data_IF_802975293510
#
_entry.id   IF_802975293510
#
_cell.length_a   1.000
_cell.length_b   1.000
_cell.length_c   1.000
_cell.angle_alpha   90.00
_cell.angle_beta   90.00
_cell.angle_gamma   90.00
#
_symmetry.space_group_name_H-M   'P 1'
#
loop_
_entity.id
_entity.type
_entity.pdbx_description
1 polymer ?
#
# COMPACT_ATOMS: atom_id res chain seq x y z
N UNK A 1 -19.68 12.07 -14.18
CA UNK A 1 -20.05 11.12 -14.27
C UNK A 1 -21.85 11.15 -13.56
N UNK A 2 -22.73 11.62 -15.31
CA UNK A 2 -23.88 11.73 -15.01
C UNK A 2 -24.54 10.17 -14.67
N UNK A 3 -24.39 9.47 -14.54
CA UNK A 3 -24.67 7.83 -14.62
C UNK A 3 -25.30 7.50 -15.82
N UNK A 4 -24.70 7.85 -17.00
CA UNK A 4 -24.58 7.15 -18.15
C UNK A 4 -23.98 5.91 -18.32
N UNK A 5 -24.06 5.07 -18.60
CA UNK A 5 -23.52 3.77 -19.13
C UNK A 5 -22.24 3.96 -20.14
N UNK A 6 -21.01 4.29 -19.47
CA UNK A 6 -20.07 4.28 -20.57
C UNK A 6 -19.47 3.24 -21.76
N UNK A 7 -19.34 1.77 -21.19
CA UNK A 7 -18.76 0.89 -21.59
C UNK A 7 -19.71 -0.66 -20.78
N UNK A 8 -19.95 -1.58 -21.66
CA UNK A 8 -19.80 -2.73 -20.98
C UNK A 8 -19.04 -3.68 -20.91
N UNK A 9 -18.29 -4.27 -19.90
CA UNK A 9 -16.82 -5.29 -19.69
C UNK A 9 -17.38 -6.42 -19.09
N UNK A 10 -16.60 -7.65 -19.91
CA UNK A 10 -16.73 -8.94 -19.75
C UNK A 10 -15.84 -9.54 -20.06
N UNK A 11 -15.58 -10.22 -18.82
CA UNK A 11 -13.85 -11.14 -18.69
C UNK A 11 -14.49 -12.26 -18.77
N UNK A 12 -13.81 -13.47 -19.50
CA UNK A 12 -13.49 -14.65 -19.12
C UNK A 12 -12.45 -15.11 -18.60
N UNK A 13 -13.17 -15.60 -17.52
CA UNK A 13 -11.96 -15.99 -16.09
C UNK A 13 -12.02 -17.99 -16.27
N UNK A 14 -10.44 -18.16 -15.67
CA UNK A 14 -10.57 -19.62 -15.41
C UNK A 14 -11.16 -19.87 -13.89
N UNK A 15 -11.17 -20.98 -13.56
CA UNK A 15 -11.43 -21.19 -12.37
C UNK A 15 -10.13 -21.75 -11.60
N UNK A 16 -9.17 -21.26 -10.91
CA UNK A 16 -7.76 -21.77 -10.86
C UNK A 16 -7.89 -22.51 -9.14
N UNK A 17 -8.57 -22.29 -8.24
CA UNK A 17 -9.12 -23.55 -7.60
C UNK A 17 -9.05 -24.57 -7.98
N UNK A 18 -9.42 -24.99 -9.07
CA UNK A 18 -9.05 -26.19 -9.91
C UNK A 18 -7.84 -27.19 -10.27
N UNK A 19 -6.65 -25.62 -10.43
CA UNK A 19 -5.56 -25.94 -10.69
C UNK A 19 -4.62 -26.67 -9.15
N UNK A 20 -3.91 -27.62 -9.81
CA UNK A 20 -2.95 -28.91 -9.05
C UNK A 20 -1.61 -27.82 -9.07
N UNK A 21 -1.20 -27.68 -7.45
CA UNK A 21 0.32 -27.82 -7.47
C UNK A 21 1.25 -29.03 -7.76
N UNK A 22 2.41 -28.03 -8.89
CA UNK A 22 3.15 -29.78 -9.43
C UNK A 22 2.79 -29.99 -11.01
N UNK A 23 1.45 -29.61 -11.12
CA UNK A 23 1.11 -29.86 -12.47
C UNK A 23 0.71 -28.75 -13.45
N UNK A 24 -0.57 -27.79 -13.19
CA UNK A 24 -0.76 -26.74 -13.73
C UNK A 24 -0.41 -25.73 -13.13
N UNK A 25 0.61 -25.53 -12.31
CA UNK A 25 1.36 -24.45 -11.29
C UNK A 25 2.30 -24.75 -10.94
N UNK A 26 3.70 -23.75 -10.91
CA UNK A 26 4.56 -24.01 -9.12
C UNK A 26 4.41 -22.74 -8.75
N UNK A 27 4.98 -21.84 -8.95
CA UNK A 27 4.93 -20.62 -8.60
C UNK A 27 3.98 -19.71 -8.77
N UNK A 28 3.63 -18.59 -8.37
CA UNK A 28 1.80 -17.66 -8.39
C UNK A 28 2.53 -16.42 -7.54
N UNK A 29 3.96 -16.23 -6.97
CA UNK A 29 3.80 -14.79 -6.25
C UNK A 29 4.71 -13.94 -7.42
N UNK A 30 3.98 -12.67 -7.64
CA UNK A 30 3.96 -11.21 -7.90
C UNK A 30 4.41 -10.63 -7.10
N UNK A 31 5.64 -9.67 -7.08
CA UNK A 31 5.57 -8.40 -6.42
C UNK A 31 5.18 -7.45 -6.97
N UNK A 32 4.15 -6.50 -5.82
CA UNK A 32 3.14 -5.43 -5.76
C UNK A 32 4.35 -4.38 -5.36
N UNK A 33 3.53 -3.18 -6.30
CA UNK A 33 4.28 -1.63 -5.48
C UNK A 33 4.06 -1.48 -4.21
N UNK A 34 5.30 -0.58 -3.44
CA UNK A 34 5.45 -0.61 -2.07
C UNK A 34 4.67 0.80 -2.65
N UNK A 35 3.38 1.35 -1.69
CA UNK A 35 2.93 2.53 -1.44
C UNK A 35 4.31 3.69 -1.03
N UNK A 36 4.74 3.26 -0.70
CA UNK A 36 6.38 4.43 -0.27
C UNK A 36 6.93 4.45 -1.05
N UNK A 37 7.19 4.16 -2.26
CA UNK A 37 7.98 3.96 -3.66
C UNK A 37 6.83 4.95 -4.12
N UNK A 38 5.56 4.59 -4.51
CA UNK A 38 4.46 5.75 -5.50
C UNK A 38 5.00 6.88 -5.01
N UNK A 39 4.81 7.07 -3.00
CA UNK A 39 4.97 8.40 -2.69
C UNK A 39 6.23 9.54 -2.35
N UNK A 40 6.90 8.36 -2.33
CA UNK A 40 8.55 8.84 -2.67
C UNK A 40 8.23 9.66 -3.99
N UNK A 41 8.46 8.74 -5.26
CA UNK A 41 8.30 9.35 -6.71
C UNK A 41 7.70 10.30 -6.60
N UNK A 42 6.41 10.50 -6.71
CA UNK A 42 5.42 11.63 -6.79
C UNK A 42 6.07 13.32 -6.07
N UNK A 43 6.54 12.53 -4.66
CA UNK A 43 7.61 13.65 -4.27
C UNK A 43 8.10 14.21 -5.24
N UNK A 44 9.40 12.99 -5.39
CA UNK A 44 10.16 13.76 -6.28
C UNK A 44 9.96 14.50 -7.93
N UNK A 45 9.19 14.08 -8.22
CA UNK A 45 8.24 14.45 -9.75
C UNK A 45 8.55 16.14 -9.42
N UNK A 46 7.69 15.94 -8.33
CA UNK A 46 7.07 17.90 -7.49
C UNK A 46 8.78 18.26 -7.52
N UNK A 47 9.45 17.97 -6.76
CA UNK A 47 10.99 18.83 -6.33
C UNK A 47 11.57 19.29 -7.38
N UNK A 48 11.28 18.10 -8.26
CA UNK A 48 12.45 18.45 -9.42
C UNK A 48 11.40 18.71 -10.93
N UNK A 49 10.28 18.90 -10.46
CA UNK A 49 9.85 19.36 -12.13
C UNK A 49 9.49 18.13 -13.45
N UNK A 50 9.55 17.30 -12.55
CA UNK A 50 9.64 16.23 -13.79
C UNK A 50 8.40 15.68 -14.64
N UNK A 51 8.22 15.54 -15.66
CA UNK A 51 6.97 14.89 -16.29
C UNK A 51 6.85 13.39 -15.89
N UNK A 52 5.71 13.21 -15.93
CA UNK A 52 5.07 11.98 -15.95
C UNK A 52 3.64 11.84 -16.76
N UNK A 53 3.62 10.56 -16.63
CA UNK A 53 2.94 9.36 -17.75
C UNK A 53 1.90 8.54 -17.03
N UNK A 54 1.11 7.86 -17.26
CA UNK A 54 0.58 6.92 -16.56
C UNK A 54 0.10 5.98 -18.16
N UNK A 55 0.11 4.92 -18.01
CA UNK A 55 -0.30 3.91 -19.32
C UNK A 55 -0.76 2.63 -18.46
N UNK A 56 -1.67 2.34 -19.15
CA UNK A 56 -2.78 0.83 -18.82
C UNK A 56 -2.33 -0.29 -20.28
N UNK A 57 -1.91 -1.37 -19.88
CA UNK A 57 -1.56 -2.55 -20.76
C UNK A 57 -3.04 -3.28 -21.06
N UNK A 58 -3.82 -3.20 -22.37
CA UNK A 58 -5.25 -3.56 -22.03
C UNK A 58 -4.63 -5.79 -21.99
N UNK A 59 -5.41 -5.60 -21.48
CA UNK A 59 -6.04 -7.53 -21.12
C UNK A 59 -4.38 -7.88 -20.77
N UNK A 60 -3.60 -7.28 -19.90
CA UNK A 60 -2.27 -7.46 -19.47
C UNK A 60 -1.79 -9.49 -19.46
N UNK A 61 -2.54 -10.21 -18.90
CA UNK A 61 -2.40 -11.57 -18.63
C UNK A 61 -2.37 -12.44 -19.88
N UNK A 62 -3.02 -11.73 -20.66
CA UNK A 62 -3.71 -12.45 -21.96
C UNK A 62 -2.31 -12.30 -23.27
N UNK A 63 -1.49 -11.14 -22.64
CA UNK A 63 -0.35 -11.12 -23.03
C UNK A 63 0.51 -11.88 -23.29
N UNK A 64 0.77 -12.64 -21.83
CA UNK A 64 1.85 -13.08 -21.42
C UNK A 64 1.49 -14.93 -21.79
N UNK A 65 2.50 -15.29 -22.05
CA UNK A 65 2.93 -16.99 -22.10
C UNK A 65 2.54 -17.66 -20.91
N UNK A 66 2.00 -18.88 -21.37
CA UNK A 66 1.66 -20.12 -20.11
C UNK A 66 3.27 -20.77 -20.30
N UNK A 67 3.43 -20.66 -18.90
CA UNK A 67 4.65 -21.42 -18.23
C UNK A 67 4.28 -23.10 -18.91
N UNK A 68 3.43 -23.58 -18.36
CA UNK A 68 2.70 -24.89 -19.08
C UNK A 68 1.19 -25.09 -19.60
N UNK A 69 1.28 -26.48 -20.22
CA UNK A 69 0.05 -26.54 -20.41
C UNK A 69 -1.20 -27.03 -19.78
N UNK A 70 -2.16 -25.76 -20.42
CA UNK A 70 -3.47 -25.86 -19.33
C UNK A 70 -4.84 -26.09 -20.20
N UNK A 71 -5.66 -26.86 -20.04
CA UNK A 71 -6.59 -27.10 -20.27
C UNK A 71 -8.04 -26.59 -19.73
N UNK A 72 -8.83 -25.77 -20.32
CA UNK A 72 -9.89 -25.22 -19.53
C UNK A 72 -11.62 -25.98 -19.86
N UNK A 73 -12.32 -26.37 -19.25
CA UNK A 73 -13.84 -26.83 -20.13
C UNK A 73 -13.98 -25.89 -20.83
N UNK A 74 -15.30 -25.78 -21.51
CA UNK A 74 -16.15 -25.34 -22.48
C UNK A 74 -16.89 -24.20 -21.21
N UNK A 75 -16.92 -22.77 -21.52
CA UNK A 75 -17.55 -21.85 -20.91
C UNK A 75 -18.94 -22.40 -21.26
N UNK A 76 -19.79 -21.62 -20.48
CA UNK A 76 -21.21 -22.08 -20.36
C UNK A 76 -21.85 -20.82 -21.56
N UNK A 77 -22.29 -21.92 -22.53
CA UNK A 77 -23.39 -21.42 -23.85
C UNK A 77 -22.12 -21.21 -24.84
N UNK A 78 -21.18 -21.98 -24.78
CA UNK A 78 -20.00 -22.26 -25.76
C UNK A 78 -20.45 -23.40 -26.53
N UNK A 79 -21.24 -23.85 -27.88
CA UNK A 79 -21.56 -24.95 -28.48
C UNK A 79 -20.54 -24.68 -29.68
N UNK A 80 -19.70 -26.28 -29.31
CA UNK A 80 -18.56 -26.48 -29.84
C UNK A 80 -18.44 -27.56 -31.48
N UNK A 81 -20.03 -28.67 -30.62
CA UNK A 81 -20.66 -29.26 -31.14
C UNK A 81 -22.33 -29.60 -31.77
N UNK A 82 -23.08 -30.85 -32.19
CA UNK A 82 -24.35 -30.39 -32.53
C UNK A 82 -25.55 -30.85 -31.74
N UNK A 83 -24.79 -30.83 -30.40
CA UNK A 83 -25.00 -31.34 -29.45
C UNK A 83 -24.67 -30.61 -27.74
N UNK A 84 -25.21 -30.44 -26.79
CA UNK A 84 -24.49 -29.96 -26.10
C UNK A 84 -24.20 -30.82 -24.75
N UNK A 85 -24.23 -32.53 -24.55
CA UNK A 85 -23.67 -33.24 -24.26
C UNK A 85 -22.05 -33.92 -25.30
N UNK A 86 -22.37 -33.63 -26.47
CA UNK A 86 -20.92 -34.05 -27.39
C UNK A 86 -19.85 -32.35 -27.52
N UNK A 87 -20.56 -31.73 -26.80
CA UNK A 87 -19.84 -29.98 -26.86
C UNK A 87 -18.82 -30.75 -25.34
N UNK A 88 -19.49 -31.05 -24.16
CA UNK A 88 -18.81 -31.64 -23.10
C UNK A 88 -17.46 -32.23 -23.16
N UNK A 89 -17.37 -32.66 -24.37
CA UNK A 89 -16.23 -33.98 -24.72
C UNK A 89 -14.86 -32.94 -25.47
N UNK A 90 -15.27 -31.88 -25.44
CA UNK A 90 -14.38 -30.89 -25.71
C UNK A 90 -13.60 -29.86 -24.74
N UNK A 91 -12.28 -29.63 -24.59
CA UNK A 91 -11.23 -29.07 -24.04
C UNK A 91 -10.71 -27.55 -24.53
N UNK A 92 -10.56 -26.35 -24.51
CA UNK A 92 -9.86 -25.47 -24.73
C UNK A 92 -8.51 -25.46 -24.23
N UNK A 93 -7.36 -25.80 -24.82
CA UNK A 93 -5.78 -25.71 -24.52
C UNK A 93 -5.85 -24.22 -24.21
N UNK A 94 -5.41 -23.34 -23.32
CA UNK A 94 -5.09 -22.19 -23.53
C UNK A 94 -3.66 -22.06 -24.20
N UNK A 95 -3.42 -20.86 -24.30
CA UNK A 95 -2.29 -20.23 -25.46
C UNK A 95 -1.32 -19.31 -24.49
N UNK A 96 -2.55 -18.41 -23.48
CA UNK A 96 -1.78 -17.30 -23.10
C UNK A 96 -2.49 -17.55 -21.79
N UNK A 97 -1.76 -16.93 -20.55
CA UNK A 97 -2.47 -16.47 -19.31
C UNK A 97 -3.92 -16.10 -19.77
N UNK A 98 -4.59 -16.56 -18.62
CA UNK A 98 -6.07 -15.86 -18.50
C UNK A 98 -6.14 -15.75 -17.11
N UNK A 99 -7.18 -14.61 -17.13
CA UNK A 99 -7.71 -14.10 -15.60
C UNK A 99 -8.24 -15.56 -14.62
N UNK A 100 -8.00 -15.15 -13.61
CA UNK A 100 -7.62 -16.49 -12.51
C UNK A 100 -7.18 -17.76 -12.72
N UNK A 101 -6.20 -17.99 -13.45
CA UNK A 101 -5.32 -18.71 -13.27
C UNK A 101 -4.05 -18.25 -12.12
N UNK A 102 -3.36 -19.20 -11.39
CA UNK A 102 -3.04 -18.97 -10.37
C UNK A 102 -1.32 -17.98 -10.29
N UNK A 103 -0.89 -18.63 -11.70
CA UNK A 103 0.27 -18.06 -12.10
C UNK A 103 0.63 -16.65 -13.21
N UNK A 104 -1.07 -16.47 -13.37
CA UNK A 104 -1.46 -15.57 -14.72
C UNK A 104 -0.50 -14.38 -14.30
N UNK A 105 -0.64 -13.76 -13.13
CA UNK A 105 0.75 -12.52 -12.47
C UNK A 105 1.47 -12.37 -12.58
N UNK A 106 2.47 -13.83 -12.42
CA UNK A 106 3.57 -13.94 -12.34
C UNK A 106 4.20 -14.33 -13.72
N UNK A 107 3.09 -14.67 -14.63
CA UNK A 107 3.84 -14.61 -15.99
C UNK A 107 3.65 -13.66 -16.64
N UNK A 108 2.49 -12.68 -16.43
CA UNK A 108 3.05 -11.45 -17.14
C UNK A 108 4.10 -10.25 -16.33
N UNK A 109 4.16 -10.55 -14.97
CA UNK A 109 5.43 -9.98 -14.31
C UNK A 109 6.81 -10.06 -14.74
N UNK A 110 6.82 -11.03 -15.09
CA UNK A 110 8.11 -11.40 -15.90
C UNK A 110 7.91 -11.62 -17.29
N UNK A 111 7.01 -11.26 -17.67
CA UNK A 111 7.04 -10.99 -19.75
C UNK A 111 7.15 -9.35 -19.56
N UNK A 112 6.65 -8.17 -18.70
CA UNK A 112 6.81 -7.06 -18.91
C UNK A 112 8.01 -6.79 -18.23
N UNK A 113 8.94 -7.85 -17.47
CA UNK A 113 10.18 -7.02 -17.19
C UNK A 113 11.39 -7.37 -18.11
N UNK A 114 11.27 -8.78 -18.45
CA UNK A 114 11.93 -8.73 -19.72
C UNK A 114 11.58 -8.11 -21.00
N UNK A 115 10.58 -7.81 -21.27
CA UNK A 115 10.10 -6.25 -22.32
C UNK A 115 10.92 -4.65 -21.85
N UNK A 116 11.29 -4.69 -20.59
CA UNK A 116 11.81 -3.78 -19.77
C UNK A 116 12.99 -3.87 -20.11
N UNK A 117 13.88 -4.67 -19.58
CA UNK A 117 15.31 -5.22 -19.68
C UNK A 117 15.89 -5.00 -21.11
N UNK A 118 15.39 -5.53 -21.79
CA UNK A 118 15.56 -5.58 -23.55
C UNK A 118 15.47 -4.33 -23.75
N UNK A 119 14.90 -3.41 -23.24
CA UNK A 119 14.50 -1.79 -23.82
C UNK A 119 15.69 -1.07 -22.84
N UNK A 120 16.79 -2.10 -22.15
CA UNK A 120 17.84 -1.60 -21.12
C UNK A 120 17.62 -1.16 -20.08
N UNK A 121 15.98 -1.13 -19.36
CA UNK A 121 15.74 -0.76 -18.05
C UNK A 121 16.38 -2.27 -16.94
N UNK A 122 16.98 -1.26 -15.90
CA UNK A 122 17.51 -2.37 -14.61
C UNK A 122 16.25 -2.03 -14.05
N UNK A 123 15.70 -3.23 -13.19
CA UNK A 123 15.11 -3.45 -11.71
C UNK A 123 15.60 -3.32 -10.68
N UNK A 124 15.16 -2.15 -9.72
CA UNK A 124 15.48 -1.68 -8.47
C UNK A 124 15.86 -3.10 -7.50
N UNK A 125 16.68 -2.85 -6.76
CA UNK A 125 17.09 -4.54 -5.95
C UNK A 125 15.63 -4.17 -4.63
N UNK A 126 15.69 -2.94 -4.42
CA UNK A 126 14.48 -2.28 -3.35
C UNK A 126 13.05 -2.62 -3.33
N UNK A 127 12.76 -2.61 -4.56
CA UNK A 127 11.47 -2.50 -5.26
C UNK A 127 11.39 -3.00 -6.55
N UNK A 128 11.21 -4.57 -6.46
CA UNK A 128 10.83 -4.95 -8.19
C UNK A 128 9.81 -4.74 -8.57
N UNK A 129 9.25 -3.78 -8.29
CA UNK A 129 8.01 -2.93 -9.36
C UNK A 129 8.71 -1.87 -10.14
N UNK A 130 10.02 -1.32 -9.67
CA UNK A 130 10.98 -0.10 -9.73
C UNK A 130 11.60 -0.20 -11.19
N UNK A 131 11.76 0.22 -11.96
CA UNK A 131 13.15 0.03 -12.93
C UNK A 131 13.68 1.46 -13.22
N UNK A 132 14.52 1.70 -13.49
CA UNK A 132 15.51 2.79 -13.65
C UNK A 132 16.28 2.69 -15.16
N UNK A 133 16.15 3.71 -16.09
CA UNK A 133 17.20 3.94 -17.22
C UNK A 133 17.42 5.14 -17.30
N UNK A 134 18.79 5.27 -17.92
CA UNK A 134 19.38 6.93 -18.08
C UNK A 134 18.23 7.86 -17.19
N UNK A 135 17.70 8.80 -18.07
CA UNK A 135 17.12 9.75 -16.94
C UNK A 135 15.41 9.19 -17.03
N UNK A 136 15.10 7.92 -16.77
CA UNK A 136 13.60 7.84 -16.67
C UNK A 136 12.97 6.42 -15.60
N UNK A 137 12.10 6.77 -15.33
CA UNK A 137 12.16 5.74 -14.03
C UNK A 137 10.83 5.38 -14.13
N UNK A 138 10.21 4.11 -14.35
CA UNK A 138 8.69 3.26 -14.27
C UNK A 138 8.57 2.34 -13.18
N UNK A 139 7.68 2.58 -12.61
CA UNK A 139 6.82 2.03 -11.68
C UNK A 139 5.59 0.80 -12.12
N UNK A 140 5.63 0.22 -11.83
CA UNK A 140 4.77 -0.75 -12.60
C UNK A 140 3.37 -1.07 -11.36
N UNK A 141 2.35 -1.89 -11.51
CA UNK A 141 1.40 -2.56 -10.70
C UNK A 141 0.30 -2.91 -11.70
N UNK A 142 0.80 -4.37 -11.73
CA UNK A 142 0.00 -5.29 -12.85
C UNK A 142 -0.18 -4.76 -14.21
N UNK A 143 -1.37 -4.11 -14.16
CA UNK A 143 -1.59 -3.17 -16.09
C UNK A 143 -1.44 -2.13 -15.92
N UNK A 144 -1.42 -1.38 -15.02
CA UNK A 144 -0.81 0.13 -14.13
C UNK A 144 0.43 0.85 -14.35
N UNK A 145 1.07 1.39 -15.39
CA UNK A 145 2.48 1.83 -14.62
C UNK A 145 2.45 3.38 -14.89
N UNK A 146 3.43 4.02 -14.34
CA UNK A 146 3.48 5.05 -14.44
C UNK A 146 5.38 5.33 -14.22
N UNK A 147 5.49 6.31 -15.91
CA UNK A 147 6.67 6.25 -16.30
C UNK A 147 6.82 8.05 -15.82
N UNK A 148 8.44 8.31 -15.36
CA UNK A 148 8.83 9.77 -15.24
C UNK A 148 9.83 10.13 -15.74
N UNK A 149 9.95 11.00 -16.06
CA UNK A 149 11.65 11.57 -16.69
C UNK A 149 11.73 13.04 -16.57
N UNK A 150 12.72 14.06 -17.01
CA UNK A 150 12.66 15.57 -17.21
C UNK A 150 12.58 15.38 -18.38
N UNK A 151 12.14 14.39 -19.35
CA UNK A 151 11.88 14.84 -20.98
C UNK A 151 10.04 13.98 -21.11
N UNK A 152 9.28 14.69 -22.14
CA UNK A 152 8.17 14.04 -22.18
C UNK A 152 8.54 13.29 -23.84
N UNK A 153 9.73 13.83 -24.47
CA UNK A 153 9.71 13.24 -25.64
C UNK A 153 10.57 11.67 -25.52
N UNK A 154 10.95 11.52 -24.27
CA UNK A 154 11.88 10.27 -23.83
C UNK A 154 10.56 9.41 -23.48
N UNK A 155 10.03 9.84 -22.53
CA UNK A 155 7.87 9.23 -22.02
C UNK A 155 7.68 8.72 -23.23
N UNK A 156 7.16 9.19 -24.15
CA UNK A 156 6.44 9.16 -25.63
C UNK A 156 7.18 8.24 -26.78
N UNK A 157 8.45 8.01 -26.38
CA UNK A 157 9.62 7.22 -27.60
C UNK A 157 9.64 5.86 -26.67
N UNK A 158 9.36 6.06 -25.37
CA UNK A 158 9.71 4.40 -24.57
C UNK A 158 8.30 4.18 -25.20
N UNK A 159 7.10 4.87 -25.14
CA UNK A 159 5.58 4.10 -24.99
C UNK A 159 5.72 3.29 -26.63
N UNK A 160 6.01 4.10 -27.28
CA UNK A 160 6.14 4.21 -29.03
C UNK A 160 6.82 2.79 -29.03
N UNK A 161 8.17 2.61 -28.47
CA UNK A 161 8.85 1.53 -28.48
C UNK A 161 7.91 -0.03 -27.73
N UNK A 162 7.17 0.22 -26.89
CA UNK A 162 7.08 -0.94 -26.17
C UNK A 162 5.61 -1.17 -27.07
N UNK A 163 5.15 -0.56 -28.17
CA UNK A 163 3.92 -0.51 -28.76
C UNK A 163 4.33 -1.30 -30.29
N UNK A 164 5.35 -1.19 -30.59
CA UNK A 164 5.75 -1.48 -32.31
C UNK A 164 6.87 -2.37 -31.94
N UNK A 165 7.75 -2.94 -31.02
CA UNK A 165 8.71 -3.83 -30.86
C UNK A 165 8.51 -5.08 -30.74
N UNK A 166 9.89 -6.12 -30.63
CA UNK A 166 9.46 -7.54 -30.98
C UNK A 166 8.35 -7.71 -29.63
N UNK A 167 7.80 -7.65 -28.58
CA UNK A 167 7.26 -7.66 -27.86
C UNK A 167 5.48 -7.33 -27.67
N UNK A 168 5.95 -6.01 -28.91
CA UNK A 168 4.54 -5.65 -29.29
C UNK A 168 3.57 -5.97 -27.71
N UNK A 169 3.87 -5.00 -26.75
CA UNK A 169 2.40 -4.53 -25.83
C UNK A 169 1.29 -3.85 -26.37
N UNK A 170 0.39 -4.50 -25.81
CA UNK A 170 -1.04 -3.50 -26.28
C UNK A 170 -1.05 -2.60 -25.23
N UNK A 171 -1.13 -1.83 -25.11
CA UNK A 171 -1.28 -0.36 -23.74
C UNK A 171 -1.97 0.68 -24.93
N UNK A 172 -2.58 1.57 -23.79
CA UNK A 172 -3.14 2.60 -23.89
C UNK A 172 -1.99 3.90 -23.15
N UNK A 173 -1.77 4.80 -23.80
CA UNK A 173 -1.40 6.29 -23.05
C UNK A 173 -2.49 7.13 -22.44
N UNK A 174 -2.63 6.95 -20.86
CA UNK A 174 -3.63 7.19 -20.72
C UNK A 174 -3.44 9.18 -19.73
N UNK A 175 -2.11 9.35 -20.67
CA UNK A 175 -1.72 10.74 -20.49
C UNK A 175 -1.23 11.42 -18.88
N UNK A 176 -1.08 12.47 -18.43
CA UNK A 176 -0.53 12.97 -16.93
C UNK A 176 -1.28 12.23 -16.16
N UNK A 177 -0.45 11.64 -15.12
CA UNK A 177 -0.49 10.93 -13.92
C UNK A 177 -1.41 12.10 -12.91
N UNK A 178 -2.77 11.65 -13.26
CA UNK A 178 -4.16 12.40 -12.51
C UNK A 178 -4.55 11.42 -11.53
N UNK A 179 -4.10 9.95 -11.53
CA UNK A 179 -4.70 8.74 -10.94
C UNK A 179 -3.88 7.94 -11.12
N UNK A 180 -3.67 7.19 -9.90
CA UNK A 180 -2.91 6.03 -9.91
C UNK A 180 -3.30 5.14 -8.69
N UNK A 181 -3.89 3.67 -8.65
CA UNK A 181 -3.91 2.76 -7.57
C UNK A 181 -5.13 3.13 -7.01
N UNK A 182 -6.28 4.15 -7.53
CA UNK A 182 -7.31 4.28 -6.56
C UNK A 182 -7.03 5.59 -5.88
N UNK A 183 -6.47 6.37 -5.98
CA UNK A 183 -5.45 7.62 -5.31
C UNK A 183 -5.92 8.95 -6.04
N UNK A 184 -6.36 9.91 -6.37
CA UNK A 184 -6.56 10.80 -7.02
C UNK A 184 -5.49 11.73 -6.79
N UNK A 185 -4.72 12.43 -7.83
CA UNK A 185 -3.36 13.64 -7.31
C UNK A 185 -3.98 14.24 -8.51
N UNK A 186 -4.61 15.61 -7.59
CA UNK A 186 -4.88 17.01 -8.08
C UNK A 186 -3.68 18.05 -7.79
N UNK A 187 -3.03 18.46 -9.15
CA UNK A 187 -2.11 19.58 -9.13
C UNK A 187 -2.65 20.46 -8.09
N UNK A 188 -2.06 21.21 -7.37
CA UNK A 188 -2.64 22.41 -6.78
C UNK A 188 -1.36 23.83 -7.00
N UNK A 189 -1.88 24.87 -6.56
CA UNK A 189 -0.76 26.05 -6.95
C UNK A 189 0.57 25.48 -7.12
N UNK A 190 1.70 26.22 -7.64
CA UNK A 190 3.12 26.01 -7.42
C UNK A 190 3.74 25.13 -6.59
N UNK A 191 4.20 24.17 -7.45
CA UNK A 191 5.15 23.16 -6.43
C UNK A 191 4.35 22.10 -5.22
N UNK A 192 2.86 22.25 -5.17
CA UNK A 192 2.39 21.40 -4.37
C UNK A 192 1.17 20.26 -5.21
N UNK A 193 0.68 19.50 -4.58
CA UNK A 193 -0.57 18.55 -4.95
C UNK A 193 -0.95 17.95 -3.73
N UNK A 194 -2.47 17.46 -4.10
CA UNK A 194 -3.16 16.84 -3.05
C UNK A 194 -3.01 15.34 -3.72
N UNK A 195 -3.15 14.38 -2.83
CA UNK A 195 -3.51 12.93 -2.88
C UNK A 195 -4.65 12.36 -2.26
N UNK A 196 -5.67 11.85 -2.66
CA UNK A 196 -7.03 12.31 -2.33
C UNK A 196 -8.33 10.78 -2.55
N UNK A 197 -8.72 10.00 -2.03
CA UNK A 197 -9.82 8.97 -2.23
C UNK A 197 -10.73 9.10 -2.11
N UNK A 198 -11.96 10.57 -2.79
CA UNK A 198 -12.99 10.55 -2.45
C UNK A 198 -14.16 9.64 -2.77
N UNK A 199 -14.05 9.15 -3.94
CA UNK A 199 -14.76 7.90 -4.50
C UNK A 199 -14.50 6.46 -3.54
N UNK A 200 -13.49 6.30 -2.88
CA UNK A 200 -13.26 5.53 -1.35
C UNK A 200 -14.42 5.95 -0.53
N UNK A 201 -13.66 7.23 -0.13
CA UNK A 201 -14.50 7.56 0.76
C UNK A 201 -15.91 7.28 0.54
N UNK A 202 -16.60 7.63 -0.06
CA UNK A 202 -18.38 7.72 -0.79
C UNK A 202 -18.82 6.16 -0.72
N UNK A 203 -17.50 5.28 -1.28
CA UNK A 203 -18.31 4.18 -1.07
C UNK A 203 -18.15 3.30 0.00
N UNK A 204 -17.50 3.61 0.97
CA UNK A 204 -17.25 3.71 2.42
C UNK A 204 -18.28 4.37 3.24
N UNK A 205 -19.15 5.61 3.48
CA UNK A 205 -20.11 6.11 3.87
C UNK A 205 -21.51 5.20 3.07
N UNK A 206 -21.32 4.75 1.90
CA UNK A 206 -22.59 4.16 1.41
C UNK A 206 -22.96 2.88 1.93
N UNK A 207 -21.41 1.92 1.95
CA UNK A 207 -22.11 0.86 2.69
C UNK A 207 -21.75 0.54 4.16
N UNK A 208 -21.38 2.17 5.02
CA UNK A 208 -22.05 2.25 6.54
C UNK A 208 -23.37 2.85 6.41
N UNK A 209 -24.10 2.99 5.72
CA UNK A 209 -25.54 3.25 5.63
C UNK A 209 -25.31 5.18 5.87
N UNK A 210 -24.40 5.88 6.16
CA UNK A 210 -23.74 7.48 6.34
C UNK A 210 -23.97 8.22 5.22
N UNK A 211 -24.91 8.01 4.08
CA UNK A 211 -25.01 9.43 2.79
C UNK A 211 -26.54 9.17 2.82
N UNK A 212 -27.51 9.03 3.57
CA UNK A 212 -28.59 9.40 3.55
C UNK A 212 -28.60 10.64 4.66
N UNK A 213 -29.33 12.11 4.26
CA UNK A 213 -29.30 13.01 5.54
C UNK A 213 -30.77 12.52 6.67
N UNK A 214 -30.87 11.33 6.73
CA UNK A 214 -32.08 11.49 7.96
C UNK A 214 -31.07 11.05 9.41
N UNK A 215 -30.10 10.14 8.91
CA UNK A 215 -29.21 10.73 10.50
C UNK A 215 -29.37 12.24 10.74
N UNK A 216 -30.15 12.20 12.22
CA UNK A 216 -30.07 13.52 12.83
C UNK A 216 -28.84 13.54 13.49
N UNK A 217 -28.13 14.70 13.05
CA UNK A 217 -26.61 15.43 13.55
C UNK A 217 -26.81 15.31 14.45
N UNK A 218 -26.69 13.98 15.38
CA UNK A 218 -26.08 13.59 16.91
C UNK A 218 -25.76 15.25 17.40
N UNK A 219 -25.43 15.97 17.83
CA UNK A 219 -24.65 17.23 18.54
C UNK A 219 -23.13 16.92 18.38
N UNK A 220 -22.72 16.00 18.77
CA UNK A 220 -21.47 14.88 18.68
C UNK A 220 -20.81 14.80 16.86
N UNK A 221 -20.72 16.16 16.67
CA UNK A 221 -19.57 16.11 15.19
C UNK A 221 -18.42 15.13 15.90
N UNK A 222 -17.97 14.29 15.24
CA UNK A 222 -16.62 13.29 15.39
C UNK A 222 -15.54 14.17 15.33
N UNK A 223 -14.73 15.16 15.86
CA UNK A 223 -13.56 16.31 15.82
C UNK A 223 -12.21 14.87 15.39
N UNK A 224 -12.80 13.98 16.42
CA UNK A 224 -11.70 12.82 15.76
C UNK A 224 -12.34 11.42 15.43
N UNK A 225 -11.30 10.62 14.54
CA UNK A 225 -11.98 9.02 14.47
C UNK A 225 -11.87 8.42 15.80
N UNK A 226 -11.35 8.35 16.85
CA UNK A 226 -10.80 7.70 18.32
C UNK A 226 -11.91 8.51 19.43
N UNK A 227 -12.90 7.49 19.54
CA UNK A 227 -12.93 7.77 21.02
C UNK A 227 -12.10 7.85 21.88
N UNK A 228 -12.66 7.90 23.23
CA UNK A 228 -11.86 8.23 24.46
C UNK A 228 -11.47 6.72 25.29
N UNK A 229 -10.20 6.48 25.27
CA UNK A 229 -10.17 4.73 25.77
C UNK A 229 -9.93 3.91 24.51
N UNK A 230 -9.47 3.14 24.92
CA UNK A 230 -8.76 2.18 23.57
C UNK A 230 -9.95 1.00 23.86
N UNK A 231 -10.48 -0.26 22.85
CA UNK A 231 -11.25 -0.64 22.55
C UNK A 231 -10.49 -1.57 22.98
N UNK A 232 -11.72 -2.40 23.93
CA UNK A 232 -11.13 -3.92 24.52
C UNK A 232 -11.88 -5.18 23.85
N UNK A 233 -11.71 -5.94 24.53
CA UNK A 233 -12.62 -7.23 24.19
C UNK A 233 -13.86 -7.45 24.50
N UNK A 234 -14.77 -7.44 24.30
CA UNK A 234 -16.05 -7.15 24.91
C UNK A 234 -16.97 -8.68 24.99
N UNK A 235 -16.29 -9.12 25.76
CA UNK A 235 -17.06 -10.87 26.04
C UNK A 235 -18.63 -10.51 26.12
N UNK A 236 -19.42 -9.77 27.43
CA UNK A 236 -20.40 -9.86 27.57
C UNK A 236 -21.05 -8.76 26.73
N UNK A 237 -20.67 -8.21 25.69
CA UNK A 237 -21.30 -7.19 24.78
C UNK A 237 -22.72 -7.81 24.34
N UNK A 238 -23.47 -6.42 24.15
CA UNK A 238 -24.51 -7.00 22.76
C UNK A 238 -23.76 -7.09 21.31
N UNK A 239 -24.68 -8.07 20.95
CA UNK A 239 -24.78 -8.00 19.26
C UNK A 239 -24.55 -7.16 18.37
N UNK A 240 -23.76 -7.19 17.56
CA UNK A 240 -24.04 -6.37 16.21
C UNK A 240 -25.45 -5.52 15.96
N UNK A 241 -25.51 -4.21 15.98
CA UNK A 241 -26.94 -3.87 15.37
C UNK A 241 -27.43 -3.49 13.63
N UNK A 242 -25.84 -3.36 12.74
CA UNK A 242 -26.19 -3.81 11.32
C UNK A 242 -25.87 -4.63 10.84
N UNK A 243 -26.44 -4.74 9.48
CA UNK A 243 -25.97 -6.16 8.61
C UNK A 243 -24.63 -6.41 7.87
N UNK A 244 -23.75 -5.06 7.68
CA UNK A 244 -23.07 -5.31 6.60
C UNK A 244 -21.97 -5.93 7.74
N UNK A 245 -20.69 -6.13 6.42
CA UNK A 245 -19.81 -7.26 6.97
C UNK A 245 -18.21 -6.47 7.71
N UNK A 246 -18.08 -6.76 8.64
CA UNK A 246 -17.39 -6.00 9.50
C UNK A 246 -15.95 -5.64 9.18
N UNK A 247 -15.66 -7.18 8.66
CA UNK A 247 -14.25 -6.99 7.58
C UNK A 247 -14.17 -6.67 6.44
N UNK A 248 -14.90 -6.42 5.68
CA UNK A 248 -15.22 -5.62 4.65
C UNK A 248 -15.11 -4.32 5.04
N UNK A 249 -16.15 -3.61 5.55
CA UNK A 249 -15.33 -1.81 6.26
C UNK A 249 -14.01 -1.81 6.83
N UNK A 250 -13.69 -2.85 7.84
CA UNK A 250 -12.09 -2.51 8.02
C UNK A 250 -11.42 -2.81 6.81
N UNK A 251 -11.37 -3.75 5.94
CA UNK A 251 -10.49 -3.84 4.61
C UNK A 251 -10.87 -2.64 4.09
N UNK A 252 -11.65 -1.91 3.77
CA UNK A 252 -11.73 -0.58 2.85
C UNK A 252 -10.93 0.77 3.33
N UNK A 253 -11.33 0.41 5.19
CA UNK A 253 -10.93 1.83 6.09
C UNK A 253 -9.04 1.57 6.32
N UNK A 254 -8.75 0.10 6.21
CA UNK A 254 -7.07 -0.01 6.16
C UNK A 254 -6.70 0.40 4.98
N UNK A 255 -7.19 -0.08 3.90
CA UNK A 255 -6.88 0.85 2.45
C UNK A 255 -7.00 2.18 2.34
N UNK A 256 -7.66 2.80 2.81
CA UNK A 256 -7.91 4.26 2.82
C UNK A 256 -6.63 4.97 4.09
N UNK A 257 -6.52 4.56 5.13
CA UNK A 257 -5.22 4.98 6.15
C UNK A 257 -4.11 4.63 5.14
N UNK A 258 -3.86 3.62 4.68
CA UNK A 258 -2.52 3.26 4.33
C UNK A 258 -2.09 4.38 2.49
N UNK A 259 -3.27 4.47 2.39
CA UNK A 259 -3.02 5.37 1.33
C UNK A 259 -3.29 6.74 1.43
N UNK A 260 -4.04 7.19 1.91
CA UNK A 260 -4.36 9.02 1.90
C UNK A 260 -4.43 9.27 3.27
N UNK A 261 -4.94 8.90 4.42
CA UNK A 261 -5.19 8.76 5.69
C UNK A 261 -4.98 8.89 6.46
N UNK A 262 -3.73 9.01 7.11
CA UNK A 262 -3.00 8.56 8.07
C UNK A 262 -3.32 8.91 9.28
N UNK A 263 -4.63 9.59 9.69
CA UNK A 263 -4.68 9.78 10.97
C UNK A 263 -6.10 9.33 11.44
N UNK A 264 -6.35 8.07 10.65
CA UNK A 264 -7.53 6.87 10.85
C UNK A 264 -6.61 5.63 11.23
N UNK A 265 -5.68 5.92 10.89
CA UNK A 265 -4.75 4.84 11.00
C UNK A 265 -4.85 3.75 12.53
N UNK A 266 -4.47 4.97 13.54
CA UNK A 266 -4.74 4.09 14.85
C UNK A 266 -6.42 3.29 14.98
N UNK A 267 -7.10 4.43 14.92
CA UNK A 267 -8.40 4.06 14.74
C UNK A 267 -8.75 2.51 14.30
N UNK A 268 -8.63 2.58 12.94
CA UNK A 268 -8.34 1.24 11.69
C UNK A 268 -8.03 0.20 12.37
N UNK A 269 -6.64 0.59 13.28
CA UNK A 269 -5.85 -0.47 13.92
C UNK A 269 -6.81 -0.79 15.16
N UNK A 270 -7.36 -0.35 15.94
CA UNK A 270 -7.87 -0.85 17.05
C UNK A 270 -9.35 -1.64 16.34
N UNK A 271 -9.73 -1.28 15.58
CA UNK A 271 -11.37 -1.55 15.29
C UNK A 271 -10.73 -3.50 14.35
N UNK A 272 -9.78 -3.52 13.68
CA UNK A 272 -9.12 -4.25 13.27
C UNK A 272 -8.87 -5.73 14.13
N UNK A 273 -8.54 -5.40 15.21
CA UNK A 273 -7.95 -6.33 16.59
C UNK A 273 -9.50 -7.37 16.62
N UNK A 274 -10.79 -6.83 16.55
CA UNK A 274 -12.03 -7.63 16.75
C UNK A 274 -12.77 -8.45 15.54
N UNK A 275 -12.14 -8.25 15.00
CA UNK A 275 -12.28 -8.51 12.98
C UNK A 275 -12.94 -10.44 13.16
N UNK A 276 -12.47 -10.93 14.26
CA UNK A 276 -12.84 -12.39 14.26
C UNK A 276 -14.51 -12.46 14.84
N UNK A 277 -14.56 -11.71 16.10
CA UNK A 277 -15.72 -11.71 17.05
C UNK A 277 -15.98 -10.29 17.61
N UNK A 278 -16.27 -9.23 16.34
CA UNK A 278 -16.83 -8.00 16.80
C UNK A 278 -18.93 -7.74 17.47
N UNK A 279 -18.32 -7.43 18.30
CA UNK A 279 -19.61 -6.57 19.61
C UNK A 279 -20.23 -5.03 18.74
N UNK A 280 -20.78 -4.90 19.68
CA UNK A 280 -22.18 -3.50 19.48
C UNK A 280 -20.84 -2.50 19.62
N UNK A 281 -20.21 -2.30 20.31
CA UNK A 281 -18.73 -1.57 20.84
C UNK A 281 -17.88 -1.34 19.59
N UNK A 282 -17.60 -2.14 19.18
CA UNK A 282 -16.71 -1.88 17.98
C UNK A 282 -17.40 -1.64 16.78
N UNK A 283 -18.09 -2.29 16.39
CA UNK A 283 -19.15 -1.32 15.46
C UNK A 283 -19.17 0.21 15.57
N UNK A 284 -19.68 0.70 16.88
CA UNK A 284 -19.80 1.82 16.93
C UNK A 284 -18.62 3.10 16.91
N UNK A 285 -17.55 1.84 16.82
CA UNK A 285 -15.96 3.05 16.99
C UNK A 285 -15.73 2.82 15.48
N UNK A 286 -15.80 1.86 14.88
CA UNK A 286 -16.57 2.00 13.30
C UNK A 286 -17.24 3.39 12.62
N UNK A 287 -18.25 2.93 13.23
CA UNK A 287 -19.21 3.97 13.13
C UNK A 287 -19.21 5.36 13.15
N UNK A 288 -18.12 5.55 14.07
CA UNK A 288 -17.10 6.80 14.68
C UNK A 288 -16.24 7.44 13.41
N UNK A 289 -15.31 6.15 13.10
CA UNK A 289 -14.90 6.57 12.05
C UNK A 289 -15.70 7.06 10.70
N UNK A 290 -16.56 6.35 10.38
CA UNK A 290 -17.34 6.90 9.22
C UNK A 290 -17.73 8.41 9.21
N UNK A 291 -18.37 8.56 10.75
CA UNK A 291 -18.60 9.58 10.75
C UNK A 291 -17.51 10.91 10.51
N UNK A 292 -16.76 10.73 11.19
CA UNK A 292 -15.13 11.64 10.86
C UNK A 292 -15.00 11.91 9.56
N UNK A 293 -15.29 10.68 8.67
CA UNK A 293 -14.74 10.25 7.28
C UNK A 293 -15.83 11.48 6.68
N UNK A 294 -17.04 11.70 7.11
CA UNK A 294 -17.97 12.58 6.27
C UNK A 294 -17.97 13.70 6.49
N UNK A 295 -17.48 14.27 7.97
CA UNK A 295 -16.93 15.30 8.05
C UNK A 295 -15.50 15.59 7.40
N UNK A 296 -15.41 15.06 6.91
CA UNK A 296 -13.57 15.53 6.52
C UNK A 296 -13.40 14.78 4.99
N UNK A 297 -14.43 14.74 4.20
CA UNK A 297 -14.78 13.87 2.96
C UNK A 297 -13.41 13.94 1.84
N UNK A 298 -13.02 15.87 2.00
CA UNK A 298 -12.67 16.39 1.08
C UNK A 298 -11.37 16.28 1.37
N UNK A 299 -11.21 15.91 2.10
CA UNK A 299 -9.44 16.20 2.92
C UNK A 299 -8.62 14.88 2.16
N UNK A 300 -7.90 15.24 1.78
CA UNK A 300 -6.36 14.44 1.35
C UNK A 300 -5.18 14.70 1.94
N UNK A 301 -4.01 14.34 1.18
CA UNK A 301 -2.79 14.53 1.75
C UNK A 301 -2.56 15.58 1.10
N UNK A 302 -1.40 16.96 1.69
CA UNK A 302 -1.70 18.00 0.60
C UNK A 302 0.66 18.01 0.68
N UNK A 303 0.66 17.32 -0.93
CA UNK A 303 2.44 17.35 -0.84
C UNK A 303 2.81 18.67 -1.07
N UNK A 304 3.52 19.40 -0.47
CA UNK A 304 4.49 20.49 -0.74
C UNK A 304 6.02 20.57 -0.07
N UNK A 305 6.72 19.89 -0.97
CA UNK A 305 7.93 19.80 -0.34
C UNK A 305 8.70 20.86 0.15
N UNK A 306 9.44 20.67 1.27
CA UNK A 306 10.70 21.58 1.35
C UNK A 306 11.94 21.05 1.16
N UNK A 307 12.49 21.82 0.11
CA UNK A 307 14.02 21.17 -0.04
C UNK A 307 15.01 21.25 0.55
N UNK A 308 15.03 22.10 1.67
CA UNK A 308 15.79 22.22 2.52
C UNK A 308 15.68 21.31 4.19
N UNK A 309 15.01 20.29 3.90
CA UNK A 309 14.51 19.25 4.56
C UNK A 309 15.07 17.92 4.28
N UNK A 310 15.53 17.30 4.65
CA UNK A 310 15.95 16.07 3.91
C UNK A 310 15.00 14.80 4.24
N UNK A 311 15.54 13.42 5.05
CA UNK A 311 14.97 12.44 5.17
C UNK A 311 15.08 12.46 6.77
N UNK A 312 13.69 12.62 7.11
CA UNK A 312 12.98 12.21 8.55
C UNK A 312 12.43 11.56 9.24
N UNK A 313 12.98 10.81 10.15
CA UNK A 313 11.58 9.53 11.07
C UNK A 313 11.34 10.01 12.19
N UNK A 314 10.12 10.23 12.36
CA UNK A 314 9.31 10.44 14.12
C UNK A 314 8.86 8.81 14.40
N UNK A 315 9.71 8.91 15.47
CA UNK A 315 9.29 7.45 16.38
C UNK A 315 8.81 8.11 17.80
N UNK A 316 7.88 7.02 18.35
CA UNK A 316 7.14 7.38 19.70
C UNK A 316 6.12 5.66 19.72
N UNK A 317 6.84 4.88 20.88
CA UNK A 317 5.90 4.37 21.68
C UNK A 317 4.86 4.38 22.71
N UNK A 318 3.51 3.72 22.66
CA UNK A 318 2.63 4.10 23.85
C UNK A 318 2.46 2.75 24.60
N UNK A 319 4.00 2.89 25.87
CA UNK A 319 4.29 1.64 26.52
C UNK A 319 2.55 1.42 27.58
N UNK A 320 1.95 -0.16 27.13
CA UNK A 320 0.90 -0.55 27.73
C UNK A 320 -0.33 0.23 27.37
N UNK A 321 -0.65 1.47 26.77
CA UNK A 321 -1.60 1.83 26.82
C UNK A 321 -3.10 1.57 27.10
N UNK A 322 -3.31 0.09 26.72
CA UNK A 322 -3.99 -0.68 26.60
C UNK A 322 -4.50 -1.33 28.35
N UNK A 323 -3.16 -1.07 28.88
CA UNK A 323 -3.85 -1.88 30.19
C UNK A 323 -4.45 -1.24 31.37
N UNK A 324 -5.32 -2.52 31.68
CA UNK A 324 -6.14 -2.05 32.91
C UNK A 324 -6.04 -2.68 33.86
N UNK A 325 -6.29 -2.49 35.08
CA UNK A 325 -6.37 -3.56 36.55
C UNK A 325 -7.41 -4.89 36.08
N UNK A 326 -8.88 -4.34 35.62
CA UNK A 326 -9.97 -4.52 35.43
C UNK A 326 -9.64 -6.26 34.05
N UNK A 327 -8.64 -5.79 33.81
CA UNK A 327 -8.47 -7.01 31.75
C UNK A 327 -7.33 -7.50 32.19
N UNK A 328 -6.30 -7.52 33.66
CA UNK A 328 -4.75 -8.10 33.24
C UNK A 328 -4.47 -9.11 32.67
N UNK A 329 -5.62 -9.96 32.81
CA UNK A 329 -5.40 -11.35 32.29
C UNK A 329 -5.09 -11.43 30.61
N UNK A 330 -5.24 -10.38 30.19
CA UNK A 330 -5.85 -10.25 28.58
C UNK A 330 -4.22 -9.74 27.88
N UNK A 331 -3.43 -10.49 27.54
CA UNK A 331 -2.06 -10.58 27.22
C UNK A 331 -1.97 -9.12 25.68
N UNK A 332 -2.72 -8.88 25.14
CA UNK A 332 -3.19 -8.06 24.54
C UNK A 332 -3.11 -6.87 24.79
N UNK A 333 -3.76 -6.25 26.15
CA UNK A 333 -3.44 -5.30 26.69
C UNK A 333 -2.33 -4.93 27.45
N UNK A 334 -1.43 -5.23 27.27
CA UNK A 334 0.06 -4.90 27.77
C UNK A 334 0.76 -5.06 26.88
N UNK A 335 0.54 -4.76 25.27
CA UNK A 335 1.20 -5.13 24.38
C UNK A 335 1.34 -3.62 23.90
N UNK A 336 2.45 -3.02 24.25
CA UNK A 336 2.71 -1.43 23.42
C UNK A 336 2.90 -1.13 22.20
N UNK A 337 2.42 0.08 21.74
CA UNK A 337 1.88 0.37 20.27
C UNK A 337 3.12 0.84 19.82
N UNK A 338 3.98 0.38 18.64
CA UNK A 338 4.45 1.12 17.50
C UNK A 338 3.80 2.53 16.74
N UNK A 339 4.35 3.66 16.87
CA UNK A 339 3.66 4.88 15.68
C UNK A 339 5.05 5.10 15.20
N UNK A 340 5.17 5.33 13.91
CA UNK A 340 6.22 5.96 13.18
C UNK A 340 5.91 7.06 12.07
N UNK A 341 6.39 8.23 11.81
CA UNK A 341 6.44 8.22 10.18
C UNK A 341 8.02 8.89 9.55
N UNK A 342 7.73 8.17 8.67
CA UNK A 342 9.14 8.53 7.79
C UNK A 342 8.38 10.02 6.48
N UNK A 343 9.67 10.79 6.54
CA UNK A 343 8.78 11.82 5.93
C UNK A 343 10.18 12.08 4.88
N UNK A 344 9.85 12.63 3.69
CA UNK A 344 11.57 12.92 2.66
C UNK A 344 10.52 14.16 2.24
N UNK A 345 11.46 15.77 2.54
CA UNK A 345 11.16 16.91 2.18
C UNK A 345 9.51 17.22 2.46
N UNK A 346 9.55 17.53 3.80
CA UNK A 346 8.25 18.08 4.76
C UNK A 346 7.17 17.01 4.53
N UNK A 347 7.36 16.12 3.32
CA UNK A 347 6.61 15.10 2.74
C UNK A 347 6.00 13.22 3.62
N UNK A 348 4.90 13.15 4.07
CA UNK A 348 4.91 12.03 4.60
C UNK A 348 5.15 10.65 3.46
N UNK A 349 6.28 9.77 3.78
CA UNK A 349 6.59 8.74 2.41
C UNK A 349 5.48 7.17 3.19
N UNK A 350 5.87 7.56 4.79
CA UNK A 350 5.35 6.15 5.36
C UNK A 350 4.82 6.62 6.99
N UNK A 351 3.58 6.10 6.83
CA UNK A 351 3.45 5.86 8.62
C UNK A 351 2.88 4.78 9.03
N UNK A 352 3.26 4.28 10.23
CA UNK A 352 2.82 2.65 11.02
C UNK A 352 2.22 3.43 12.28
N UNK A 353 0.91 2.27 12.53
CA UNK A 353 0.06 2.66 13.69
C UNK A 353 0.19 1.31 14.19
N UNK A 354 0.81 0.47 15.10
CA UNK A 354 0.17 -1.40 15.31
C UNK A 354 0.68 -1.72 16.65
N UNK A 355 0.16 -2.77 17.19
CA UNK A 355 0.59 -3.24 18.00
C UNK A 355 2.17 -4.01 18.30
N UNK A 356 2.79 -4.05 19.08
CA UNK A 356 4.04 -4.74 18.87
C UNK A 356 3.55 -5.99 19.38
N UNK A 357 4.62 -6.89 19.03
CA UNK A 357 4.56 -8.28 18.82
C UNK A 357 4.94 -8.94 20.16
N UNK A 358 5.55 -8.51 21.11
CA UNK A 358 6.30 -8.71 22.18
C UNK A 358 5.89 -7.66 23.20
N UNK A 359 5.92 -8.36 24.83
CA UNK A 359 5.76 -7.02 25.78
C UNK A 359 6.83 -6.17 26.10
N UNK A 360 6.79 -5.39 25.88
CA UNK A 360 7.78 -4.62 26.49
C UNK A 360 8.03 -4.70 28.28
N UNK A 361 8.81 -4.12 28.68
CA UNK A 361 9.25 -4.03 30.40
C UNK A 361 9.20 -2.78 30.67
N UNK A 362 9.25 -1.90 30.05
CA UNK A 362 9.75 -0.18 30.35
C UNK A 362 9.19 0.47 28.87
N UNK A 363 9.42 1.74 29.32
CA UNK A 363 8.85 2.70 28.34
C UNK A 363 10.07 2.46 27.24
N UNK A 364 11.56 2.70 27.73
CA UNK A 364 12.37 2.35 27.13
C UNK A 364 12.50 1.57 26.08
N UNK A 365 12.56 -0.04 26.73
CA UNK A 365 12.13 -1.17 25.71
C UNK A 365 11.18 -0.92 24.97
N UNK A 366 9.92 -0.15 24.93
CA UNK A 366 8.82 -0.01 23.73
C UNK A 366 9.53 0.83 22.65
N UNK A 367 10.25 1.81 23.21
CA UNK A 367 10.60 2.80 22.48
C UNK A 367 12.05 2.22 21.15
N UNK A 368 12.67 1.63 22.10
CA UNK A 368 13.59 0.99 20.91
C UNK A 368 13.18 -0.26 20.28
N UNK A 369 12.30 -1.23 20.41
CA UNK A 369 11.54 -1.54 19.38
C UNK A 369 11.12 -1.32 18.53
N UNK A 370 10.71 0.18 18.80
CA UNK A 370 9.70 0.99 17.91
C UNK A 370 10.88 1.71 16.87
N UNK A 371 11.85 2.17 17.60
CA UNK A 371 13.01 2.73 16.89
C UNK A 371 13.21 1.75 15.91
N UNK A 372 13.70 0.16 16.39
CA UNK A 372 14.39 -0.96 15.64
C UNK A 372 13.36 -1.40 14.36
N UNK A 373 11.92 -1.10 14.48
CA UNK A 373 10.30 -1.47 13.02
C UNK A 373 11.29 0.09 12.41
N UNK A 374 11.04 1.00 12.80
CA UNK A 374 11.50 2.17 11.74
C UNK A 374 12.23 2.35 11.01
N UNK A 375 13.67 1.80 11.25
CA UNK A 375 15.01 1.81 10.74
C UNK A 375 15.11 0.61 9.76
N UNK A 376 13.87 -0.59 10.24
CA UNK A 376 13.52 -1.52 9.15
C UNK A 376 13.15 -1.06 7.60
N UNK A 377 12.65 0.51 7.76
CA UNK A 377 11.70 0.70 6.25
C UNK A 377 12.65 1.73 6.17
N UNK A 378 13.68 2.35 6.94
CA UNK A 378 14.69 3.78 6.86
C UNK A 378 15.54 3.39 5.85
N UNK A 379 16.43 2.26 6.05
CA UNK A 379 17.52 1.84 5.81
C UNK A 379 17.26 0.95 4.58
N UNK A 380 16.51 0.61 3.48
CA UNK A 380 16.33 0.58 2.65
C UNK A 380 15.51 1.63 1.79
N UNK A 381 14.78 2.58 2.57
CA UNK A 381 14.59 3.46 1.66
C UNK A 381 15.80 4.33 1.43
N UNK A 382 16.72 4.69 2.11
CA UNK A 382 18.18 5.00 2.09
C UNK A 382 19.12 4.55 1.03
N UNK A 383 18.66 3.06 0.58
CA UNK A 383 19.67 2.27 -0.26
C UNK A 383 18.79 2.88 -1.92
N UNK A 384 17.27 2.64 -1.57
CA UNK A 384 15.92 2.83 -3.02
C UNK A 384 16.47 4.61 -3.48
N UNK A 385 16.86 5.36 -2.38
CA UNK A 385 17.03 6.54 -2.74
C UNK A 385 18.30 7.24 -3.64
N UNK A 386 18.90 5.92 -3.03
CA UNK A 386 20.88 5.74 -3.72
C UNK A 386 20.21 5.70 -5.30
N UNK A 387 19.96 4.47 -5.43
CA UNK A 387 19.47 3.77 -6.91
C UNK A 387 18.84 5.09 -7.73
N UNK A 388 17.94 5.79 -7.43
CA UNK A 388 17.07 6.86 -7.99
C UNK A 388 17.97 7.83 -8.49
N UNK A 389 18.93 8.03 -7.73
CA UNK A 389 19.64 9.37 -7.59
C UNK A 389 20.68 8.68 -8.66
N UNK A 390 21.06 7.30 -9.20
CA UNK A 390 22.02 7.13 -10.29
C UNK A 390 21.29 7.62 -11.73
N UNK A 391 19.85 7.74 -11.62
CA UNK A 391 18.93 8.22 -12.51
C UNK A 391 18.60 9.24 -12.32
N UNK A 392 18.26 9.98 -11.49
CA UNK A 392 17.79 11.70 -11.41
C UNK A 392 19.10 11.87 -10.29
N UNK A 393 19.80 13.02 -10.58
CA UNK A 393 21.09 13.69 -10.06
C UNK A 393 20.15 14.33 -8.50
N UNK A 394 19.98 13.87 -7.66
CA UNK A 394 18.96 14.83 -7.02
C UNK A 394 19.50 15.65 -6.27
N UNK A 395 19.82 16.94 -7.05
CA UNK A 395 20.26 17.71 -6.14
C UNK A 395 19.56 18.53 -5.23
N UNK A 396 19.37 17.76 -4.21
CA UNK A 396 18.83 18.26 -2.46
C UNK A 396 20.40 18.36 -2.07
N UNK A 397 19.93 20.05 -1.42
CA UNK A 397 21.10 20.76 -0.82
C UNK A 397 21.82 20.10 0.73
N UNK A 398 20.67 18.90 1.06
CA UNK A 398 21.09 18.16 2.07
C UNK A 398 22.02 17.02 1.80
N UNK A 399 22.52 16.35 2.92
CA UNK A 399 23.54 15.10 2.88
C UNK A 399 22.20 14.00 2.72
N UNK A 400 22.38 13.62 0.92
CA UNK A 400 20.98 12.84 0.61
C UNK A 400 20.71 11.57 1.39
N UNK A 401 21.55 10.98 1.92
CA UNK A 401 21.77 9.49 2.37
C UNK A 401 21.81 9.50 3.95
N UNK A 402 20.97 10.23 4.73
CA UNK A 402 21.22 10.50 6.14
C UNK A 402 20.04 10.63 6.40
N UNK A 403 19.08 9.48 7.22
CA UNK A 403 18.11 10.11 7.92
C UNK A 403 18.29 10.68 9.42
N UNK A 404 17.16 11.80 9.77
CA UNK A 404 17.56 12.37 10.96
C UNK A 404 16.16 11.71 11.64
N UNK A 405 16.71 10.88 12.56
CA UNK A 405 15.59 10.44 13.61
C UNK A 405 15.27 11.01 14.70
N UNK A 406 14.01 11.41 15.01
CA UNK A 406 14.06 11.84 16.19
C UNK A 406 13.11 11.04 17.29
N UNK A 407 13.33 10.81 18.57
CA UNK A 407 13.16 10.25 19.45
C UNK A 407 13.60 10.70 20.71
N UNK A 408 12.52 10.78 21.69
CA UNK A 408 12.79 11.66 23.01
C UNK A 408 12.74 11.12 24.06
N UNK A 409 12.76 9.56 24.17
CA UNK A 409 13.24 8.43 25.18
C UNK A 409 14.75 8.47 25.13
N UNK A 410 15.71 9.68 26.15
CA UNK A 410 16.75 9.46 25.86
C UNK A 410 17.51 8.25 26.42
N UNK A 411 16.78 7.10 27.28
CA UNK A 411 17.62 5.70 27.38
C UNK A 411 17.72 5.00 26.32
N UNK A 412 16.09 5.54 25.10
CA UNK A 412 16.70 4.87 23.98
C UNK A 412 17.50 4.78 22.95
N UNK A 413 17.48 6.50 23.14
CA UNK A 413 18.81 7.05 22.75
C UNK A 413 19.92 6.26 23.02
N UNK A 414 20.51 6.46 24.58
CA UNK A 414 21.59 6.04 24.97
C UNK A 414 21.67 4.26 24.38
N UNK A 415 20.77 3.57 24.59
CA UNK A 415 21.09 2.11 24.23
C UNK A 415 21.27 2.09 22.74
N UNK A 416 20.45 2.77 21.77
CA UNK A 416 20.76 2.71 20.33
C UNK A 416 22.51 3.26 19.65
N UNK A 417 22.91 4.28 20.33
CA UNK A 417 24.02 4.98 19.94
C UNK A 417 25.74 4.15 21.36
N UNK A 418 25.27 3.58 22.35
CA UNK A 418 25.96 2.83 22.79
C UNK A 418 26.64 1.18 22.51
N UNK A 419 27.41 1.30 21.82
CA UNK A 419 28.07 -0.35 21.55
C UNK A 419 28.21 -1.18 22.41
N UNK A 420 28.30 -1.06 23.41
CA UNK A 420 28.13 -1.80 24.69
C UNK A 420 26.87 -1.99 25.79
N UNK A 421 26.57 -3.55 25.29
CA UNK A 421 25.48 -4.16 25.89
C UNK A 421 25.80 -4.44 27.50
N UNK A 422 24.90 -3.17 28.07
CA UNK A 422 24.90 -3.74 29.80
C UNK A 422 23.90 -4.81 30.31
N UNK A 423 24.50 -5.32 31.79
CA UNK A 423 23.65 -6.08 31.83
C UNK A 423 21.96 -5.95 31.91
N UNK A 424 21.57 -4.95 32.12
CA UNK A 424 20.10 -4.42 32.25
C UNK A 424 19.22 -4.40 30.55
N UNK A 425 20.24 -4.44 29.82
CA UNK A 425 19.47 -4.75 28.23
C UNK A 425 19.40 -5.97 27.89
N UNK A 426 20.81 -6.97 28.47
CA UNK A 426 20.40 -8.53 27.92
C UNK A 426 19.28 -9.16 27.45
N UNK A 427 18.40 -8.30 28.21
CA UNK A 427 16.87 -9.15 27.51
C UNK A 427 16.37 -8.88 26.80
N UNK A 428 16.68 -7.51 26.20
CA UNK A 428 15.93 -7.34 24.57
C UNK A 428 16.73 -8.19 23.77
N UNK A 429 15.73 -8.41 22.77
CA UNK A 429 15.94 -9.83 21.68
C UNK A 429 17.14 -9.27 20.96
N UNK A 430 18.25 -9.85 20.51
CA UNK A 430 19.18 -9.15 19.35
C UNK A 430 18.67 -9.04 18.02
N UNK A 431 17.37 -9.37 17.30
CA UNK A 431 16.73 -8.67 16.16
C UNK A 431 16.50 -7.47 16.26
N UNK A 432 16.40 -6.55 17.25
CA UNK A 432 16.25 -5.35 17.74
C UNK A 432 17.59 -4.59 17.42
N UNK A 433 18.83 -5.13 17.68
CA UNK A 433 19.79 -4.27 17.42
C UNK A 433 20.36 -4.38 16.69
N UNK A 434 20.32 -4.91 15.22
CA UNK A 434 20.37 -4.95 13.68
C UNK A 434 20.64 -3.50 13.36
N UNK A 435 20.44 -2.53 13.42
CA UNK A 435 20.67 -1.28 12.98
C UNK A 435 22.22 -0.39 13.89
N UNK A 436 22.54 -1.10 14.92
CA UNK A 436 23.56 -0.34 15.77
C UNK A 436 24.42 -0.02 14.74
N UNK A 437 24.82 -0.85 13.74
CA UNK A 437 25.98 -0.47 12.98
C UNK A 437 26.07 0.98 12.19
N UNK A 438 24.72 1.15 12.03
CA UNK A 438 24.25 2.31 11.18
C UNK A 438 23.79 3.38 11.80
N UNK A 439 23.72 3.83 13.21
CA UNK A 439 23.38 4.89 13.94
C UNK A 439 24.83 5.26 14.47
N UNK A 440 25.22 6.87 13.78
CA UNK A 440 26.07 7.80 14.29
C UNK A 440 25.76 9.12 15.46
#
# INVERSE_FOLDING_TARGET
PDGTLNKHKARLCAHGRMQQWGVSYWETYSPVVNMLTVRLLLALCNIHGLESKSIDFVLAFPQADLDVDIWMELPLGIEVAESPEQSRAYVLKLRKSLYGLKQASLNWFEKLKQGLVDRGFTPSEIDPCLYLKDDMVLLKYVDDCIIISPSIENIDRLIKSMQRGRENFRLTDEGDVNKFLGIEITKLDNHSFELSQPFLIDRILSFLGLCNNNFETDANSSLTPVAKGLLHQDLAGKSRKYSWNYRTAVGMLSYLQNSTRPEISMATHQTARFSNSPMLSHEKSIMRIGRYLLDTRKRGIIYKPDVSKGLECYVDADFAGGWSQADSENADNVLSRTGYIIMYADCPILWVSRLQTEIALSTAEAEYITLSQSLRDVIPLITLLKEINTVFPVHVKMPTFVCKVHEDNQSCITMATTTKFSPRTKHIALKYHHFCCYVK
#
